data_IF_291465718490
#
_entry.id   IF_291465718490
#
_cell.length_a   1.000
_cell.length_b   1.000
_cell.length_c   1.000
_cell.angle_alpha   90.00
_cell.angle_beta   90.00
_cell.angle_gamma   90.00
#
_symmetry.space_group_name_H-M   'P 1'
#
loop_
_entity.id
_entity.type
_entity.pdbx_description
1 polymer ?
#
# COMPACT_ATOMS: atom_id res chain seq x y z
N UNK A 1 9.02 7.97 -7.51
CA UNK A 1 7.71 8.85 -6.45
C UNK A 1 7.96 8.48 -5.12
N UNK A 2 7.93 9.18 -4.10
CA UNK A 2 7.93 9.08 -2.75
C UNK A 2 6.98 9.67 -2.52
N UNK A 3 5.74 9.13 -1.46
CA UNK A 3 4.76 9.60 -0.52
C UNK A 3 4.46 9.53 0.25
N UNK A 4 3.59 9.77 1.29
CA UNK A 4 3.50 9.80 2.53
C UNK A 4 1.99 9.82 3.01
N UNK A 5 1.14 8.19 2.41
CA UNK A 5 -0.02 8.55 2.73
C UNK A 5 -0.25 8.94 4.06
N UNK A 6 -1.44 9.69 3.98
CA UNK A 6 -2.21 10.14 5.59
C UNK A 6 -3.06 8.79 5.87
N UNK A 7 -2.80 8.52 7.38
CA UNK A 7 -3.94 8.13 8.16
C UNK A 7 -5.04 8.88 8.34
N UNK A 8 -6.28 8.63 8.82
CA UNK A 8 -7.16 8.81 9.45
C UNK A 8 -8.21 8.69 10.58
N UNK A 9 -8.42 9.55 10.78
CA UNK A 9 -9.67 9.42 12.21
C UNK A 9 -11.25 9.50 12.14
N UNK A 10 -11.96 8.41 12.59
CA UNK A 10 -13.45 8.77 12.46
C UNK A 10 -13.68 9.40 13.95
N UNK A 11 -14.23 10.70 13.57
CA UNK A 11 -14.84 11.78 14.41
C UNK A 11 -16.35 11.55 14.79
N UNK A 12 -16.67 10.32 15.44
CA UNK A 12 -17.35 9.72 15.60
C UNK A 12 -18.05 8.80 14.41
N UNK A 13 -19.00 7.38 14.89
CA UNK A 13 -19.18 6.36 13.29
C UNK A 13 -20.25 5.94 14.40
N UNK A 14 -21.02 6.51 13.52
CA UNK A 14 -22.97 6.12 13.17
C UNK A 14 -23.35 4.83 12.33
N UNK A 15 -23.68 3.79 12.59
CA UNK A 15 -24.53 3.09 11.67
C UNK A 15 -25.50 3.16 11.53
N UNK A 16 -25.92 3.66 10.20
CA UNK A 16 -27.85 3.87 9.95
C UNK A 16 -28.52 2.70 9.76
N UNK A 17 -27.94 1.52 9.02
CA UNK A 17 -28.55 0.56 8.52
C UNK A 17 -27.80 -0.17 7.77
N UNK A 18 -28.02 -1.97 7.43
CA UNK A 18 -27.53 -3.00 6.64
C UNK A 18 -28.21 -2.45 5.24
N UNK A 19 -26.95 -2.74 4.58
CA UNK A 19 -28.26 -3.13 2.92
C UNK A 19 -28.07 -4.44 2.53
N UNK A 20 -28.68 -4.03 1.35
CA UNK A 20 -29.46 -5.05 0.52
C UNK A 20 -28.06 -6.01 0.26
N UNK A 21 -26.46 -5.25 -0.02
CA UNK A 21 -25.17 -5.74 -0.54
C UNK A 21 -24.52 -6.47 0.57
N UNK A 22 -25.05 -6.45 1.58
CA UNK A 22 -24.70 -6.41 2.81
C UNK A 22 -23.50 -5.84 4.02
N UNK A 23 -23.28 -4.70 3.12
CA UNK A 23 -22.71 -3.44 3.59
C UNK A 23 -23.37 -2.90 4.74
N UNK A 24 -22.96 -1.49 5.26
CA UNK A 24 -23.96 -0.53 6.02
C UNK A 24 -23.62 0.75 5.27
N UNK A 25 -25.15 1.39 6.06
CA UNK A 25 -24.80 3.02 5.35
C UNK A 25 -24.30 3.49 6.77
N UNK A 26 -23.20 4.07 6.83
CA UNK A 26 -22.21 4.69 7.92
C UNK A 26 -22.28 6.31 7.49
N UNK A 27 -22.70 7.08 9.13
CA UNK A 27 -22.37 8.17 8.99
C UNK A 27 -21.56 8.29 9.76
N UNK A 28 -19.75 9.35 9.74
CA UNK A 28 -18.78 9.61 9.85
C UNK A 28 -18.00 10.87 9.04
N UNK A 29 -17.49 11.56 10.20
CA UNK A 29 -16.44 12.39 9.92
C UNK A 29 -15.11 12.00 9.54
N UNK A 30 -14.37 11.64 8.41
CA UNK A 30 -13.02 11.59 8.50
C UNK A 30 -11.92 12.87 8.64
N UNK A 31 -11.24 12.23 9.21
CA UNK A 31 -10.49 13.78 9.77
C UNK A 31 -8.77 13.16 9.52
N UNK A 32 -8.27 13.82 8.51
CA UNK A 32 -6.45 13.11 8.42
C UNK A 32 -5.79 13.72 9.67
N UNK A 33 -5.03 12.73 10.32
CA UNK A 33 -3.67 13.16 10.95
C UNK A 33 -2.32 12.76 10.48
N UNK A 34 -2.27 14.11 10.41
CA UNK A 34 -0.41 14.17 10.07
C UNK A 34 0.27 13.73 10.45
N UNK A 35 0.20 13.57 11.93
CA UNK A 35 1.16 12.88 12.68
C UNK A 35 1.71 11.25 12.23
N UNK A 36 1.14 10.44 11.95
CA UNK A 36 1.00 9.22 11.47
C UNK A 36 1.07 9.38 10.09
N UNK A 37 2.11 8.24 9.57
CA UNK A 37 2.07 8.22 7.80
C UNK A 37 2.73 6.89 7.27
N UNK A 38 2.38 5.92 6.43
CA UNK A 38 3.50 5.21 6.32
C UNK A 38 4.08 5.63 5.12
N UNK A 39 5.28 5.29 4.57
CA UNK A 39 5.88 5.79 3.32
C UNK A 39 6.07 4.81 2.15
N UNK A 40 5.44 5.38 0.91
CA UNK A 40 5.33 4.88 -0.26
C UNK A 40 5.98 5.01 -1.38
N UNK A 41 7.08 4.44 -1.67
CA UNK A 41 7.49 4.79 -2.94
C UNK A 41 7.72 3.98 -4.23
N UNK A 42 7.75 4.60 -5.59
CA UNK A 42 6.99 4.22 -6.47
C UNK A 42 8.87 4.09 -7.51
N UNK A 43 8.96 3.05 -8.23
CA UNK A 43 10.34 3.46 -9.03
C UNK A 43 9.80 2.80 -10.51
N UNK A 44 10.20 3.57 -11.49
CA UNK A 44 10.11 2.84 -12.87
C UNK A 44 11.01 1.86 -13.00
N UNK A 45 11.08 0.67 -13.53
CA UNK A 45 11.86 -0.74 -13.47
C UNK A 45 13.38 -0.34 -14.14
N UNK A 46 13.46 0.59 -14.58
CA UNK A 46 14.54 1.40 -15.40
C UNK A 46 15.37 1.92 -14.63
N UNK A 47 14.88 2.54 -13.62
CA UNK A 47 15.48 3.28 -11.64
C UNK A 47 16.18 1.85 -11.03
N UNK A 48 17.67 1.28 -10.96
CA UNK A 48 18.02 0.36 -9.82
C UNK A 48 18.87 1.39 -9.02
N UNK A 49 18.75 2.78 -8.49
CA UNK A 49 19.07 3.27 -7.70
C UNK A 49 18.47 2.74 -6.46
N UNK A 50 18.77 1.88 -5.52
CA UNK A 50 18.42 1.67 -4.11
C UNK A 50 17.40 2.25 -3.56
N UNK A 51 16.41 1.23 -2.61
CA UNK A 51 15.84 1.59 -1.36
C UNK A 51 15.51 0.10 -0.17
N UNK A 52 16.06 -0.59 -0.94
CA UNK A 52 16.30 -2.56 0.00
C UNK A 52 16.96 -2.10 1.41
N UNK A 53 18.31 -1.23 1.37
CA UNK A 53 19.40 -1.91 1.71
C UNK A 53 18.46 -1.05 3.40
N UNK A 54 18.63 0.15 3.72
CA UNK A 54 18.01 0.73 4.49
C UNK A 54 16.55 0.58 5.03
N UNK A 55 15.77 -0.30 4.26
CA UNK A 55 14.61 -0.79 5.34
C UNK A 55 15.14 -2.54 5.94
N UNK A 56 15.77 -2.86 4.97
CA UNK A 56 16.48 -4.61 5.15
C UNK A 56 17.13 -4.37 6.73
N UNK A 57 17.82 -3.05 7.01
CA UNK A 57 18.57 -2.93 8.06
C UNK A 57 17.48 -2.57 9.24
N UNK A 58 16.88 -1.86 8.69
CA UNK A 58 15.60 -0.94 9.79
C UNK A 58 14.78 -1.89 10.46
N UNK A 59 14.76 -2.61 9.93
CA UNK A 59 13.22 -3.71 9.79
C UNK A 59 13.84 -5.55 10.05
N UNK A 60 15.14 -5.81 9.35
CA UNK A 60 15.27 -7.15 9.91
C UNK A 60 14.63 -8.00 8.84
N UNK A 61 13.16 -7.70 8.44
CA UNK A 61 12.34 -8.91 7.96
C UNK A 61 11.86 -7.99 6.53
N UNK A 62 11.71 -8.31 5.55
CA UNK A 62 10.98 -7.61 4.13
C UNK A 62 10.09 -8.93 3.78
N UNK A 63 8.97 -8.31 3.32
CA UNK A 63 8.12 -9.43 2.54
C UNK A 63 8.00 -8.73 1.12
N UNK A 64 8.70 -9.70 0.08
CA UNK A 64 7.94 -9.41 -1.45
C UNK A 64 7.41 -10.61 -1.95
N UNK A 65 6.80 -9.63 -3.03
CA UNK A 65 6.25 -10.92 -4.45
C UNK A 65 6.64 -9.87 -5.45
N UNK A 66 6.83 -10.94 -6.43
CA UNK A 66 6.60 -10.27 -7.88
C UNK A 66 4.96 -10.47 -8.92
N UNK A 67 4.68 -9.83 -9.79
CA UNK A 67 3.51 -10.17 -10.04
C UNK A 67 3.33 -11.52 -11.15
N UNK A 68 2.03 -11.93 -11.61
CA UNK A 68 3.08 -13.19 -12.34
C UNK A 68 3.36 -12.90 -13.83
N UNK A 69 3.15 -11.78 -14.46
CA UNK A 69 3.71 -11.15 -15.61
C UNK A 69 5.08 -10.39 -15.58
N UNK A 70 5.45 -10.29 -14.19
CA UNK A 70 7.07 -10.02 -14.16
C UNK A 70 6.79 -8.24 -14.11
N UNK A 71 6.24 -7.89 -14.43
CA UNK A 71 5.73 -5.91 -14.28
C UNK A 71 6.26 -5.37 -13.22
N UNK A 72 5.70 -5.82 -11.95
CA UNK A 72 6.05 -5.56 -10.55
C UNK A 72 6.59 -5.99 -9.86
N UNK A 73 7.24 -5.35 -8.72
CA UNK A 73 7.81 -6.35 -7.61
C UNK A 73 7.22 -5.14 -6.43
N UNK A 74 6.92 -5.60 -5.48
CA UNK A 74 6.34 -4.90 -4.50
C UNK A 74 7.32 -5.55 -2.91
N UNK A 75 7.72 -4.41 -2.07
CA UNK A 75 8.61 -4.90 -1.23
C UNK A 75 7.65 -4.17 -0.11
N UNK A 76 7.31 -5.33 1.33
CA UNK A 76 6.18 -4.46 2.32
C UNK A 76 7.12 -4.70 3.79
N UNK A 77 7.77 -3.35 4.06
CA UNK A 77 8.02 -3.44 5.41
C UNK A 77 7.37 -2.87 6.68
N UNK A 78 7.56 -3.98 7.85
CA UNK A 78 6.43 -3.77 8.92
C UNK A 78 7.42 -4.31 10.55
N UNK A 79 7.39 -3.39 11.57
CA UNK A 79 8.00 -3.61 12.61
C UNK A 79 7.83 -5.06 13.28
N UNK A 80 6.67 -5.93 13.10
CA UNK A 80 5.96 -6.67 13.47
C UNK A 80 5.95 -7.73 12.33
N UNK A 81 6.77 -7.35 11.35
CA UNK A 81 6.67 -8.18 10.08
C UNK A 81 5.26 -8.01 9.40
N UNK A 82 5.15 -8.38 8.49
CA UNK A 82 3.57 -8.82 7.30
C UNK A 82 3.44 -10.69 7.17
N UNK A 83 2.22 -10.95 7.21
CA UNK A 83 1.91 -11.84 7.03
C UNK A 83 0.80 -12.65 6.18
N UNK A 84 0.80 -11.89 5.66
CA UNK A 84 -0.51 -11.50 3.92
C UNK A 84 0.62 -11.78 2.95
N UNK A 85 0.13 -11.75 1.95
CA UNK A 85 0.80 -11.96 0.83
C UNK A 85 0.87 -10.36 0.22
N UNK A 86 1.82 -10.09 0.01
CA UNK A 86 2.09 -8.50 -0.78
C UNK A 86 1.42 -8.40 -2.23
N UNK A 87 0.93 -9.10 -2.88
CA UNK A 87 -0.12 -9.10 -4.12
C UNK A 87 -1.34 -8.89 -3.67
N UNK A 88 -1.47 -9.54 -2.83
CA UNK A 88 -3.07 -9.39 -2.13
C UNK A 88 -3.12 -7.48 -1.43
N UNK A 89 -2.37 -6.97 -1.34
CA UNK A 89 -2.34 -5.83 -0.75
C UNK A 89 -2.86 -4.77 -1.76
N UNK A 90 -3.73 -3.63 -1.33
CA UNK A 90 -4.42 -2.65 -2.21
C UNK A 90 -3.66 -1.97 -2.69
N UNK A 91 -2.24 -1.49 -2.58
CA UNK A 91 -1.31 -1.25 -3.65
C UNK A 91 -0.87 -1.76 -4.92
N UNK A 92 -0.88 -2.73 -4.63
CA UNK A 92 -0.60 -4.15 -5.44
C UNK A 92 -1.82 -4.04 -6.45
N UNK A 93 -2.79 -4.11 -5.77
CA UNK A 93 -3.82 -4.49 -6.70
C UNK A 93 -4.32 -3.48 -7.80
N UNK A 94 -4.18 -1.73 -7.00
CA UNK A 94 -4.24 -0.87 -7.56
C UNK A 94 -3.38 -0.33 -9.14
N UNK A 95 -2.33 -0.98 -8.76
CA UNK A 95 -1.42 -1.11 -9.83
C UNK A 95 -1.59 -2.03 -10.67
N UNK A 96 -2.52 -3.27 -10.47
CA UNK A 96 -2.61 -4.42 -11.52
C UNK A 96 -3.96 -4.07 -12.26
N UNK A 97 -4.94 -3.20 -11.31
CA UNK A 97 -6.01 -2.37 -12.09
C UNK A 97 -5.81 -1.25 -13.03
N UNK A 98 -4.88 -0.32 -12.84
CA UNK A 98 -4.65 0.42 -13.54
C UNK A 98 -4.00 -0.01 -14.72
N UNK A 99 -2.91 -1.02 -14.99
CA UNK A 99 -2.46 -1.96 -15.63
C UNK A 99 -3.63 -2.27 -16.90
N UNK A 100 -4.99 -2.73 -16.69
CA UNK A 100 -5.73 -3.12 -17.12
C UNK A 100 -6.32 -2.07 -18.24
N UNK A 101 -6.03 -0.71 -17.79
CA UNK A 101 -6.30 0.39 -18.53
C UNK A 101 -5.38 0.84 -19.57
N UNK A 102 -4.08 0.95 -18.62
CA UNK A 102 -2.98 1.78 -18.83
C UNK A 102 -1.61 1.21 -19.45
N UNK A 103 -0.70 0.99 -20.77
CA UNK A 103 0.16 0.93 -20.96
C UNK A 103 1.62 1.15 -19.96
N UNK A 104 1.42 0.56 -18.62
CA UNK A 104 1.98 0.55 -17.25
C UNK A 104 3.58 0.32 -17.96
N UNK A 105 4.71 0.93 -17.27
CA UNK A 105 5.92 0.15 -17.72
C UNK A 105 6.16 -0.83 -16.44
N UNK A 106 7.06 -2.07 -16.32
CA UNK A 106 7.46 -2.04 -15.08
C UNK A 106 7.80 -1.25 -13.75
N UNK A 107 7.23 -1.76 -12.79
CA UNK A 107 7.59 -0.97 -11.73
C UNK A 107 7.91 -1.83 -10.41
N UNK A 108 9.02 -1.09 -8.97
CA UNK A 108 8.90 -1.36 -8.11
C UNK A 108 8.32 -0.38 -7.08
N UNK A 109 7.35 -1.19 -5.89
CA UNK A 109 6.75 -0.91 -4.85
C UNK A 109 7.31 -0.98 -3.53
N UNK A 110 7.76 -0.09 -2.98
CA UNK A 110 8.34 -0.05 -1.55
C UNK A 110 7.15 0.40 -0.53
N UNK A 111 6.94 -0.26 0.25
CA UNK A 111 5.75 0.47 1.55
C UNK A 111 6.02 0.10 2.61
N UNK A 112 6.98 1.09 3.27
CA UNK A 112 7.15 0.99 4.78
C UNK A 112 5.75 1.32 5.89
N UNK A 113 5.34 0.11 6.07
CA UNK A 113 4.18 0.58 7.68
C UNK A 113 5.41 1.00 8.84
N UNK A 114 5.57 2.59 9.45
CA UNK A 114 5.94 2.70 10.40
C UNK A 114 4.97 3.36 11.51
#
# INVERSE_FOLDING_TARGET
MISNPNVKINLGLNVLRKREDGFHDLETLFIPYPGISDCLEIITGEDWSRTLAGLKEKYGKLTQAVSPDGKLLITIARAEGVDWDPLKDLTARAYALLAEDHDLPPMKIFLEKR
#
